data_IF_866729927408
#
_entry.id   IF_866729927408
#
_cell.length_a   1.000
_cell.length_b   1.000
_cell.length_c   1.000
_cell.angle_alpha   90.00
_cell.angle_beta   90.00
_cell.angle_gamma   90.00
#
_symmetry.space_group_name_H-M   'P 1'
#
loop_
_entity.id
_entity.type
_entity.pdbx_description
1 polymer ?
#
# COMPACT_ATOMS: atom_id res chain seq x y z
N UNK A 1 -9.25 28.92 16.89
CA UNK A 1 -10.38 27.64 16.37
C UNK A 1 -10.89 28.13 15.02
N UNK A 2 -10.19 27.27 13.91
CA UNK A 2 -10.57 26.96 12.80
C UNK A 2 -10.08 25.83 12.53
N UNK A 3 -10.96 24.52 12.76
CA UNK A 3 -10.07 23.22 11.98
C UNK A 3 -9.70 23.67 10.35
N UNK A 4 -8.81 23.23 9.68
CA UNK A 4 -9.23 22.21 8.48
C UNK A 4 -8.50 21.05 8.47
N UNK A 5 -9.14 19.98 8.86
CA UNK A 5 -8.77 18.83 8.39
C UNK A 5 -9.12 18.81 7.09
N UNK A 6 -7.72 18.60 5.93
CA UNK A 6 -7.43 18.55 4.59
C UNK A 6 -7.40 16.75 4.76
N UNK A 7 -8.65 16.99 4.66
CA UNK A 7 -9.58 15.74 3.74
C UNK A 7 -9.30 15.60 2.56
N UNK A 8 -8.33 15.27 1.81
CA UNK A 8 -8.05 15.10 0.79
C UNK A 8 -9.22 14.26 0.21
N UNK A 9 -10.01 14.88 -0.58
CA UNK A 9 -11.23 14.35 -1.50
C UNK A 9 -10.37 13.51 -2.49
N UNK A 10 -10.55 12.05 -2.10
CA UNK A 10 -10.26 11.15 -2.93
C UNK A 10 -11.37 10.64 -3.72
N UNK A 11 -11.33 11.52 -4.78
CA UNK A 11 -12.31 11.40 -6.17
C UNK A 11 -11.75 9.68 -6.04
N UNK A 12 -13.36 9.35 -6.92
CA UNK A 12 -13.56 7.85 -7.18
C UNK A 12 -11.97 7.33 -8.51
N UNK A 13 -11.31 7.28 -7.85
CA UNK A 13 -10.49 6.43 -8.81
C UNK A 13 -10.63 5.29 -9.08
N UNK A 14 -10.77 5.25 -10.99
CA UNK A 14 -10.96 4.37 -11.11
C UNK A 14 -10.50 2.57 -10.62
N UNK A 15 -11.05 2.27 -10.20
CA UNK A 15 -10.58 1.11 -9.20
C UNK A 15 -8.97 0.41 -9.48
N UNK A 16 -7.96 1.22 -8.91
CA UNK A 16 -6.33 1.07 -9.58
C UNK A 16 -6.02 -0.35 -8.52
N UNK A 17 -6.20 -1.86 -9.23
CA UNK A 17 -6.24 -2.52 -8.64
C UNK A 17 -4.35 -2.85 -7.69
N UNK A 18 -4.88 -3.73 -7.09
CA UNK A 18 -3.03 -4.01 -6.54
C UNK A 18 -2.50 -4.13 -7.12
N UNK A 19 -2.94 -5.24 -8.15
CA UNK A 19 -2.19 -6.25 -9.21
C UNK A 19 -1.70 -4.95 -9.87
N UNK A 20 -2.17 -4.30 -10.52
CA UNK A 20 -1.70 -3.07 -11.52
C UNK A 20 -0.84 -2.20 -10.88
N UNK A 21 -0.91 -2.23 -9.32
CA UNK A 21 -0.07 -1.10 -9.02
C UNK A 21 1.34 -1.78 -9.04
N UNK A 22 1.24 -3.03 -8.45
CA UNK A 22 2.38 -4.62 -8.39
C UNK A 22 3.19 -4.28 -9.67
N UNK A 23 2.01 -4.66 -10.92
CA UNK A 23 2.98 -4.84 -12.14
C UNK A 23 3.59 -4.14 -12.88
N UNK A 24 3.38 -2.57 -12.56
CA UNK A 24 3.96 -1.36 -12.96
C UNK A 24 5.35 -0.81 -12.04
N UNK A 25 5.57 -1.32 -10.71
CA UNK A 25 6.39 -1.51 -10.12
C UNK A 25 7.49 -2.15 -10.59
N UNK A 26 7.19 -3.19 -10.93
CA UNK A 26 8.14 -4.62 -11.56
C UNK A 26 8.63 -4.24 -12.42
N UNK A 27 8.06 -3.54 -13.56
CA UNK A 27 8.04 -3.09 -14.95
C UNK A 27 9.15 -1.94 -14.78
N UNK A 28 9.29 -0.94 -13.61
CA UNK A 28 10.20 0.07 -13.28
C UNK A 28 11.28 -0.49 -12.95
N UNK A 29 10.89 -1.83 -12.10
CA UNK A 29 12.47 -1.89 -11.30
C UNK A 29 13.47 -2.91 -12.93
N UNK A 30 12.87 -3.54 -13.90
CA UNK A 30 13.63 -4.04 -14.91
C UNK A 30 13.99 -3.03 -15.55
N UNK A 31 13.16 -2.08 -15.88
CA UNK A 31 14.14 -0.21 -16.55
C UNK A 31 15.52 -0.40 -15.99
N UNK A 32 14.67 0.40 -14.59
CA UNK A 32 16.04 0.51 -13.83
C UNK A 32 17.62 -0.19 -13.62
N UNK A 33 16.80 -1.43 -13.39
CA UNK A 33 18.14 -2.76 -13.27
C UNK A 33 19.06 -2.34 -14.65
N UNK A 34 17.83 -2.30 -16.12
CA UNK A 34 18.69 -2.35 -17.09
C UNK A 34 19.21 -1.31 -17.21
N UNK A 35 19.01 -0.02 -17.36
CA UNK A 35 19.65 1.20 -17.34
C UNK A 35 20.92 1.64 -16.67
N UNK A 36 20.69 1.02 -15.16
CA UNK A 36 21.92 0.99 -14.20
C UNK A 36 22.76 0.04 -14.80
N UNK A 37 22.74 -0.97 -15.65
CA UNK A 37 23.42 -1.62 -16.22
C UNK A 37 24.36 -1.81 -17.07
N UNK A 38 23.34 -0.57 -17.68
CA UNK A 38 24.01 -0.54 -19.99
C UNK A 38 24.21 0.84 -20.25
N UNK A 39 23.79 1.71 -19.14
CA UNK A 39 24.13 3.15 -19.33
C UNK A 39 25.69 3.59 -19.14
N UNK A 40 26.67 3.76 -20.03
CA UNK A 40 28.07 4.80 -19.64
C UNK A 40 27.41 6.23 -18.84
N UNK A 41 26.67 6.81 -18.83
CA UNK A 41 26.72 7.60 -18.23
C UNK A 41 25.93 7.24 -16.74
N UNK A 42 26.71 6.98 -15.72
CA UNK A 42 25.92 6.54 -14.73
C UNK A 42 25.10 7.20 -13.08
N UNK A 43 25.70 8.44 -13.39
CA UNK A 43 25.23 9.38 -12.15
C UNK A 43 24.41 10.00 -12.99
N UNK A 44 23.92 10.75 -14.38
CA UNK A 44 22.51 10.69 -14.07
C UNK A 44 21.77 10.06 -14.58
N UNK A 45 21.62 9.07 -14.92
CA UNK A 45 20.84 7.80 -15.03
C UNK A 45 20.37 7.34 -13.86
N UNK A 46 21.51 7.21 -12.35
CA UNK A 46 20.68 7.12 -11.59
C UNK A 46 20.07 7.84 -11.00
N UNK A 47 20.54 9.37 -10.81
CA UNK A 47 20.12 10.56 -10.11
C UNK A 47 18.50 10.46 -11.06
N UNK A 48 18.23 10.19 -12.29
CA UNK A 48 16.87 10.17 -12.92
C UNK A 48 16.11 9.32 -12.36
N UNK A 49 16.52 7.72 -12.13
CA UNK A 49 15.70 6.86 -11.66
C UNK A 49 15.98 6.92 -9.89
N UNK A 50 16.60 7.64 -9.29
CA UNK A 50 16.38 7.34 -8.05
C UNK A 50 15.28 9.04 -7.69
N UNK A 51 15.05 9.80 -8.85
CA UNK A 51 13.91 10.80 -8.83
C UNK A 51 12.25 10.47 -9.51
N UNK A 52 12.68 10.02 -10.41
CA UNK A 52 11.40 8.68 -10.24
C UNK A 52 10.55 7.75 -8.97
N UNK A 53 11.85 6.92 -8.86
CA UNK A 53 11.68 6.09 -7.34
C UNK A 53 10.64 7.08 -6.54
N UNK A 54 11.52 8.03 -6.38
CA UNK A 54 10.95 9.23 -5.00
C UNK A 54 9.69 9.96 -5.27
N UNK A 55 9.85 10.17 -6.73
CA UNK A 55 8.44 11.29 -6.94
C UNK A 55 7.45 10.75 -7.08
N UNK A 56 7.55 9.46 -8.04
CA UNK A 56 6.47 8.89 -8.67
C UNK A 56 6.13 7.49 -7.73
N UNK A 57 6.71 6.80 -7.86
CA UNK A 57 6.75 5.63 -7.04
C UNK A 57 6.27 5.30 -5.43
N UNK A 58 6.58 6.64 -4.98
CA UNK A 58 6.51 6.38 -3.54
C UNK A 58 4.57 6.68 -3.39
N UNK A 59 3.87 7.29 -4.46
CA UNK A 59 2.61 7.21 -4.18
C UNK A 59 2.23 5.53 -4.36
N UNK A 60 2.51 5.19 -5.39
CA UNK A 60 1.77 3.62 -5.33
C UNK A 60 2.54 2.36 -4.39
N UNK A 61 3.64 2.99 -3.71
CA UNK A 61 3.80 2.00 -2.83
C UNK A 61 3.34 2.76 -1.67
N UNK A 62 2.74 3.46 -1.26
CA UNK A 62 1.71 4.08 -0.36
C UNK A 62 0.60 3.25 -0.15
N UNK A 63 0.04 3.73 -1.61
CA UNK A 63 -1.49 2.70 -1.83
C UNK A 63 -1.48 1.53 -1.26
N UNK A 64 -0.23 1.14 -1.60
CA UNK A 64 -0.05 -0.73 -1.25
C UNK A 64 -0.24 -1.11 0.26
N UNK A 65 0.71 -0.21 0.84
CA UNK A 65 0.61 0.08 2.51
C UNK A 65 -0.16 0.03 2.78
N UNK A 66 -1.03 1.30 2.61
CA UNK A 66 -2.07 1.59 3.10
C UNK A 66 -3.25 0.21 2.71
N UNK A 67 -3.24 -0.50 2.14
CA UNK A 67 -4.21 -1.75 2.00
C UNK A 67 -4.04 -2.57 2.27
N UNK A 68 -2.73 -2.96 2.55
CA UNK A 68 -2.14 -3.74 3.40
C UNK A 68 -2.30 -3.71 4.76
N UNK A 69 -2.59 -2.68 5.53
CA UNK A 69 -3.04 -2.16 6.70
C UNK A 69 -4.40 -2.33 6.69
N UNK A 70 -5.47 -2.13 5.78
CA UNK A 70 -6.56 -2.31 5.88
C UNK A 70 -6.90 -3.87 5.81
N UNK A 71 -6.70 -4.40 5.12
CA UNK A 71 -6.39 -5.60 5.10
C UNK A 71 -6.30 -6.61 6.30
N UNK A 72 -5.10 -6.26 7.09
CA UNK A 72 -4.57 -6.84 8.38
C UNK A 72 -5.48 -6.03 9.43
N UNK A 73 -6.14 -5.02 9.75
CA UNK A 73 -7.06 -4.82 10.24
C UNK A 73 -8.49 -5.10 10.00
N UNK A 74 -8.97 -5.66 9.10
CA UNK A 74 -10.42 -6.61 9.28
C UNK A 74 -9.82 -7.49 9.09
N UNK A 75 -8.84 -8.57 9.26
CA UNK A 75 -8.68 -9.74 9.78
C UNK A 75 -8.46 -9.92 11.42
N UNK A 76 -8.19 -9.10 12.33
CA UNK A 76 -8.15 -8.85 13.38
C UNK A 76 -9.56 -8.73 13.88
N UNK A 77 -10.45 -7.53 13.51
CA UNK A 77 -11.53 -7.53 13.92
C UNK A 77 -12.37 -8.44 13.46
N UNK A 78 -11.97 -9.32 12.57
CA UNK A 78 -12.96 -10.99 12.15
C UNK A 78 -12.69 -12.21 13.74
N UNK A 79 -11.04 -11.42 13.47
CA UNK A 79 -10.59 -12.61 14.74
C UNK A 79 -11.83 -12.33 16.20
N UNK A 80 -11.25 -11.49 16.43
CA UNK A 80 -12.33 -10.29 18.30
C UNK A 80 -13.71 -10.71 18.57
N UNK A 81 -14.03 -10.52 17.07
CA UNK A 81 -15.27 -10.73 17.14
C UNK A 81 -15.83 -12.25 17.05
N UNK A 82 -15.10 -12.93 16.50
CA UNK A 82 -14.81 -14.88 16.94
C UNK A 82 -14.92 -15.10 18.04
N UNK A 83 -13.76 -14.21 18.74
CA UNK A 83 -13.73 -14.68 19.88
C UNK A 83 -14.11 -14.72 21.10
N UNK A 84 -15.59 -13.54 20.81
CA UNK A 84 -16.35 -12.74 21.67
C UNK A 84 -17.39 -13.82 22.05
N UNK A 85 -18.00 -14.02 20.68
CA UNK A 85 -18.61 -15.06 20.19
C UNK A 85 -18.72 -15.89 21.61
N UNK A 86 -17.39 -16.77 21.06
CA UNK A 86 -17.08 -18.17 21.84
C UNK A 86 -16.54 -18.07 23.07
N UNK A 87 -16.94 -16.55 23.98
CA UNK A 87 -16.94 -16.78 25.01
C UNK A 87 -18.04 -16.25 25.56
N UNK A 88 -19.20 -15.81 25.01
CA UNK A 88 -20.86 -15.34 24.70
C UNK A 88 -21.66 -16.97 25.27
N UNK A 89 -20.96 -17.73 24.35
CA UNK A 89 -21.11 -19.16 24.30
C UNK A 89 -20.74 -20.38 25.67
N UNK A 90 -19.55 -20.01 25.77
CA UNK A 90 -19.27 -20.70 27.28
C UNK A 90 -19.56 -20.37 28.47
N UNK A 91 -20.06 -19.01 28.34
CA UNK A 91 -20.62 -18.74 29.54
C UNK A 91 -22.03 -18.72 29.76
N UNK A 92 -23.01 -19.25 28.59
CA UNK A 92 -24.39 -19.50 28.43
C UNK A 92 -24.72 -21.05 28.95
N UNK A 93 -23.25 -21.99 28.15
CA UNK A 93 -23.44 -23.51 28.96
C UNK A 93 -22.83 -24.09 29.87
N UNK A 94 -22.63 -22.53 30.76
CA UNK A 94 -22.44 -22.98 32.66
C UNK A 94 -22.88 -22.29 33.39
N UNK A 95 -24.42 -21.76 32.75
CA UNK A 95 -25.74 -22.09 33.40
C UNK A 95 -26.94 -22.98 32.82
#
# INVERSE_FOLDING_TARGET
MIELSSEEEVEPEEKLTSREISDILGKWQEVSDFVEKRHPEKLSTGRASALFDYRCLTFFRNILKRRQKQTSLDRYLVKVSRSEIHESEAKKARR
#
